data_IF_896531813329
#
_entry.id   IF_896531813329
#
_cell.length_a   1.000
_cell.length_b   1.000
_cell.length_c   1.000
_cell.angle_alpha   90.00
_cell.angle_beta   90.00
_cell.angle_gamma   90.00
#
_symmetry.space_group_name_H-M   'P 1'
#
loop_
_entity.id
_entity.type
_entity.pdbx_description
1 polymer ?
#
# COMPACT_ATOMS: atom_id res chain seq x y z
N UNK A 1 18.77 21.88 24.19
CA UNK A 1 18.00 21.92 22.54
C UNK A 1 17.72 21.00 21.85
N UNK A 2 19.07 19.91 21.70
CA UNK A 2 18.55 19.43 20.47
C UNK A 2 17.32 18.35 21.08
N UNK A 3 17.01 18.05 22.07
CA UNK A 3 16.01 17.25 22.53
C UNK A 3 14.38 17.38 21.92
N UNK A 4 14.66 18.45 22.23
CA UNK A 4 13.50 19.19 21.52
C UNK A 4 13.43 19.23 20.09
N UNK A 5 14.48 19.42 19.19
CA UNK A 5 14.37 19.19 17.72
C UNK A 5 14.36 17.53 17.23
N UNK A 6 14.61 16.64 18.14
CA UNK A 6 14.09 15.20 17.96
C UNK A 6 12.31 15.28 18.20
N UNK A 7 12.34 15.61 19.17
CA UNK A 7 10.70 15.58 19.81
C UNK A 7 9.70 16.47 18.65
N UNK A 8 9.70 17.55 18.12
CA UNK A 8 9.32 18.48 17.14
C UNK A 8 9.27 17.56 15.48
N UNK A 9 10.40 17.06 15.33
CA UNK A 9 10.46 16.09 13.88
C UNK A 9 9.53 14.83 14.18
N UNK A 10 9.69 13.73 15.28
CA UNK A 10 8.65 12.78 15.70
C UNK A 10 7.47 13.14 15.66
N UNK A 11 6.77 14.54 16.34
CA UNK A 11 5.45 14.93 16.01
C UNK A 11 5.26 15.35 14.71
N UNK A 12 5.69 16.04 14.16
CA UNK A 12 6.05 16.28 12.35
C UNK A 12 5.81 14.96 11.77
N UNK A 13 6.26 14.20 11.69
CA UNK A 13 6.24 12.84 11.19
C UNK A 13 4.80 12.24 11.45
N UNK A 14 4.52 12.23 12.65
CA UNK A 14 3.29 11.46 12.93
C UNK A 14 2.19 12.21 12.50
N UNK A 15 2.00 13.73 12.53
CA UNK A 15 0.96 14.07 11.30
C UNK A 15 1.07 14.55 10.33
N UNK A 16 2.43 14.52 9.45
CA UNK A 16 2.05 14.19 8.82
C UNK A 16 1.78 12.62 7.66
N UNK A 17 2.18 11.64 8.01
CA UNK A 17 1.85 10.56 8.30
C UNK A 17 -0.19 9.97 8.37
N UNK A 18 -0.18 10.78 9.51
CA UNK A 18 -1.87 10.78 9.35
C UNK A 18 -3.06 11.45 8.93
N UNK A 19 -2.10 12.64 8.10
CA UNK A 19 -2.44 13.55 7.20
C UNK A 19 -2.69 12.65 5.81
N UNK A 20 -1.63 12.42 5.21
CA UNK A 20 -1.39 11.31 4.59
C UNK A 20 -2.74 10.13 4.32
N UNK A 21 -2.70 9.55 5.67
CA UNK A 21 -3.62 8.37 5.45
C UNK A 21 -4.68 8.79 5.50
N UNK A 22 -4.98 10.13 6.24
CA UNK A 22 -6.56 10.55 5.89
C UNK A 22 -6.57 10.81 4.51
N UNK A 23 -5.97 11.52 3.51
CA UNK A 23 -5.79 11.72 1.94
C UNK A 23 -6.17 10.36 1.50
N UNK A 24 -5.69 9.33 1.56
CA UNK A 24 -5.53 8.37 0.21
C UNK A 24 -6.63 7.04 1.41
N UNK A 25 -7.01 7.27 2.41
CA UNK A 25 -7.85 5.77 3.32
C UNK A 25 -9.13 6.76 3.83
N UNK A 26 -10.14 6.10 3.48
CA UNK A 26 -11.91 6.86 4.14
C UNK A 26 -11.46 5.89 5.64
N UNK A 27 -11.45 6.57 6.68
CA UNK A 27 -11.12 5.91 7.97
C UNK A 27 -12.57 5.36 8.77
N UNK A 28 -13.96 5.34 7.47
CA UNK A 28 -15.40 5.44 8.05
C UNK A 28 -15.50 3.92 7.93
N UNK A 29 -15.04 3.91 6.68
CA UNK A 29 -15.37 2.29 6.14
C UNK A 29 -13.70 1.29 6.25
N UNK A 30 -12.63 1.54 6.15
CA UNK A 30 -11.80 1.06 6.78
C UNK A 30 -11.89 0.14 8.09
N UNK A 31 -11.04 -0.95 8.38
CA UNK A 31 -10.88 -1.63 9.29
C UNK A 31 -10.21 -0.69 10.60
N UNK A 32 -10.03 -0.39 11.82
CA UNK A 32 -9.23 0.09 12.36
C UNK A 32 -8.22 -0.25 12.72
N UNK A 33 -7.54 -1.61 12.97
CA UNK A 33 -6.91 -2.50 12.92
C UNK A 33 -5.97 -2.35 11.82
N UNK A 34 -6.57 -2.16 10.12
CA UNK A 34 -5.72 -1.82 9.16
C UNK A 34 -5.35 -0.24 9.29
N UNK A 35 -5.72 0.57 9.68
CA UNK A 35 -5.68 1.49 9.85
C UNK A 35 -4.36 2.40 10.72
N UNK A 36 -4.51 1.54 11.91
CA UNK A 36 -3.48 1.63 13.01
C UNK A 36 -2.37 0.80 12.12
N UNK A 37 -1.88 -0.21 11.95
CA UNK A 37 -1.19 -0.86 11.32
C UNK A 37 -0.11 0.29 10.02
N UNK A 38 -1.46 0.95 9.30
CA UNK A 38 -0.78 1.56 7.95
C UNK A 38 -0.41 2.52 8.60
N UNK A 39 -1.10 3.19 9.57
CA UNK A 39 -0.25 4.57 10.33
C UNK A 39 1.12 4.01 10.91
N UNK A 40 1.02 2.75 11.53
CA UNK A 40 2.31 2.78 12.08
C UNK A 40 3.65 2.25 11.29
N UNK A 41 3.37 1.68 10.27
CA UNK A 41 4.19 1.37 9.20
C UNK A 41 4.80 2.78 8.38
N UNK A 42 3.92 3.36 7.66
CA UNK A 42 3.88 4.82 7.22
C UNK A 42 5.04 5.88 8.01
N UNK A 43 4.74 5.82 9.34
CA UNK A 43 5.26 6.40 10.87
C UNK A 43 6.28 6.37 10.35
N UNK A 44 6.73 4.67 10.97
CA UNK A 44 8.50 4.44 11.03
C UNK A 44 8.82 4.68 9.69
N UNK A 45 8.34 4.39 8.13
CA UNK A 45 9.34 4.85 7.01
C UNK A 45 9.56 6.30 6.97
N UNK A 46 8.79 7.44 7.30
CA UNK A 46 8.96 8.59 7.42
C UNK A 46 9.87 8.73 8.11
N UNK A 47 9.79 8.62 9.65
CA UNK A 47 10.88 8.95 10.69
C UNK A 47 12.30 8.49 10.31
N UNK A 48 12.43 7.55 9.48
CA UNK A 48 14.16 6.71 9.06
C UNK A 48 14.46 7.75 8.43
N UNK A 49 13.80 8.81 7.48
CA UNK A 49 14.14 9.56 6.25
C UNK A 49 14.85 11.11 6.96
N UNK A 50 13.99 11.17 8.09
CA UNK A 50 14.26 12.56 8.90
C UNK A 50 15.79 12.17 9.87
N UNK A 51 15.46 11.00 10.44
CA UNK A 51 16.66 10.72 11.74
C UNK A 51 17.82 10.36 10.74
N UNK A 52 17.81 9.50 10.04
CA UNK A 52 19.28 9.09 9.37
C UNK A 52 20.08 9.91 9.10
N UNK A 53 19.81 11.37 8.60
CA UNK A 53 20.21 12.88 8.49
C UNK A 53 21.41 13.03 9.76
N UNK A 54 20.39 13.51 11.34
CA UNK A 54 20.65 13.89 12.31
C UNK A 54 21.76 12.16 13.11
N UNK A 55 21.76 11.14 12.80
CA UNK A 55 22.32 10.18 13.23
C UNK A 55 23.72 10.32 12.82
N UNK A 56 23.58 10.36 11.23
CA UNK A 56 25.05 10.52 10.50
C UNK A 56 26.03 12.06 11.19
N UNK A 57 25.71 13.02 11.08
CA UNK A 57 25.82 14.31 11.74
C UNK A 57 26.43 14.18 12.72
N UNK A 58 25.58 13.39 13.72
CA UNK A 58 25.97 13.08 15.15
C UNK A 58 27.30 12.33 15.38
N UNK A 59 27.13 11.18 14.41
CA UNK A 59 28.03 10.32 14.57
C UNK A 59 29.40 10.58 13.70
N UNK A 60 29.76 11.60 12.59
CA UNK A 60 30.77 12.35 12.38
C UNK A 60 31.21 13.38 13.16
N UNK A 61 30.35 14.00 14.20
CA UNK A 61 30.86 14.71 15.48
C UNK A 61 31.49 13.96 16.62
N UNK A 62 31.09 12.83 16.68
CA UNK A 62 31.82 11.74 17.99
C UNK A 62 32.96 11.29 17.29
N UNK A 63 33.27 11.31 15.87
CA UNK A 63 34.66 10.61 15.24
C UNK A 63 35.35 11.99 15.22
N UNK A 64 34.96 12.82 14.89
CA UNK A 64 36.18 13.96 15.00
C UNK A 64 36.59 14.26 16.55
N UNK A 65 35.70 14.03 17.60
CA UNK A 65 36.29 14.11 19.17
C UNK A 65 37.18 12.75 19.43
N UNK A 66 37.06 11.61 18.86
CA UNK A 66 37.73 10.58 18.86
C UNK A 66 39.21 10.41 18.40
N UNK A 67 39.57 11.12 17.55
CA UNK A 67 40.26 11.11 16.45
C UNK A 67 41.14 12.38 17.23
N UNK A 68 40.78 13.32 17.58
CA UNK A 68 41.64 14.79 18.70
C UNK A 68 42.02 14.19 20.14
N UNK A 69 41.10 13.26 20.40
CA UNK A 69 41.44 12.79 21.71
C UNK A 69 42.73 11.49 21.41
N UNK A 70 42.76 10.96 20.80
CA UNK A 70 44.04 10.10 19.81
C UNK A 70 45.49 10.85 19.64
N UNK A 71 45.16 11.99 18.94
CA UNK A 71 46.00 12.49 17.95
C UNK A 71 46.77 13.50 19.30
N UNK A 72 45.84 13.95 20.29
CA UNK A 72 46.56 14.64 21.49
C UNK A 72 47.57 13.90 22.23
N UNK A 73 47.42 12.35 22.31
CA UNK A 73 48.71 11.46 23.35
C UNK A 73 49.40 11.03 22.53
N UNK A 74 49.37 11.08 21.08
CA UNK A 74 50.68 10.54 20.48
C UNK A 74 51.57 11.40 20.04
N UNK A 75 51.79 12.90 19.86
CA UNK A 75 52.30 13.65 19.25
C UNK A 75 52.28 15.01 20.12
N UNK A 76 53.51 14.99 20.55
CA UNK A 76 53.95 17.02 21.48
C UNK A 76 54.02 18.08 19.99
N UNK A 77 54.34 17.66 18.84
CA UNK A 77 54.43 18.61 17.55
C UNK A 77 53.14 19.12 17.46
N UNK A 78 52.45 20.58 17.45
CA UNK A 78 51.50 21.55 17.27
C UNK A 78 51.06 20.95 16.13
N UNK A 79 50.04 20.28 15.89
CA UNK A 79 49.10 20.26 15.16
C UNK A 79 47.82 21.75 15.62
N UNK A 80 47.47 22.05 13.37
CA UNK A 80 46.47 22.92 13.91
C UNK A 80 45.25 22.42 14.48
N UNK A 81 44.62 22.79 15.48
CA UNK A 81 43.44 22.36 16.19
C UNK A 81 42.33 21.96 15.15
N UNK A 82 41.96 20.61 14.59
CA UNK A 82 40.52 20.73 14.14
C UNK A 82 39.64 20.63 15.05
N UNK A 83 38.96 22.33 15.33
CA UNK A 83 37.70 22.13 15.91
C UNK A 83 36.68 21.25 15.38
N UNK A 84 36.17 20.41 16.50
CA UNK A 84 35.11 19.80 16.42
C UNK A 84 33.51 20.50 16.33
N UNK A 85 32.62 21.12 15.65
CA UNK A 85 32.00 21.96 15.80
C UNK A 85 30.83 20.82 16.64
N UNK A 86 29.78 20.87 17.11
CA UNK A 86 28.56 20.57 17.74
C UNK A 86 27.75 20.90 17.04
N UNK A 87 26.92 19.62 15.92
CA UNK A 87 26.03 19.98 14.89
C UNK A 87 24.55 20.53 15.84
N UNK A 88 23.70 21.38 15.51
CA UNK A 88 22.70 21.92 16.11
C UNK A 88 21.50 20.77 16.50
N UNK A 89 21.73 19.60 15.82
CA UNK A 89 20.68 18.38 16.38
C UNK A 89 21.75 17.39 16.94
N UNK A 90 22.86 17.72 17.83
CA UNK A 90 23.49 16.96 18.19
C UNK A 90 22.58 15.95 19.35
N UNK A 91 22.21 14.67 19.22
CA UNK A 91 21.55 13.86 19.95
C UNK A 91 22.68 13.65 21.12
N UNK A 92 22.10 13.21 22.52
CA UNK A 92 22.64 12.97 23.59
C UNK A 92 22.98 11.25 23.37
N UNK A 93 24.20 11.09 23.87
CA UNK A 93 24.08 9.48 24.06
C UNK A 93 23.59 8.33 24.76
N UNK A 94 23.00 7.29 24.21
CA UNK A 94 22.47 6.39 24.43
C UNK A 94 20.47 6.29 23.94
N UNK A 95 20.54 7.73 23.82
CA UNK A 95 19.28 7.59 22.90
C UNK A 95 18.77 6.96 21.65
N UNK A 96 20.28 7.60 20.92
CA UNK A 96 20.05 6.76 19.51
C UNK A 96 20.35 5.13 19.64
N UNK A 97 20.96 4.73 20.08
CA UNK A 97 20.81 2.92 19.89
C UNK A 97 19.39 2.54 20.76
N UNK A 98 18.55 2.77 21.63
CA UNK A 98 17.52 2.87 22.06
C UNK A 98 16.64 2.74 21.14
N UNK A 99 16.84 4.42 20.27
CA UNK A 99 15.37 4.80 19.64
C UNK A 99 16.07 3.21 17.87
N UNK A 100 16.97 3.30 18.10
CA UNK A 100 16.91 1.81 16.41
C UNK A 100 16.68 0.95 17.15
N UNK A 101 16.90 0.66 17.87
CA UNK A 101 16.70 -1.06 18.75
C UNK A 101 14.82 -0.77 18.38
N UNK A 102 14.32 0.27 18.98
CA UNK A 102 12.91 0.33 19.10
C UNK A 102 12.29 0.06 17.41
N UNK A 103 13.06 0.66 16.66
CA UNK A 103 12.51 0.83 15.46
C UNK A 103 12.76 -0.32 14.48
N UNK A 104 14.25 -0.93 14.75
CA UNK A 104 14.15 -2.10 14.26
C UNK A 104 12.87 -3.72 14.55
N UNK A 105 13.09 -3.50 16.01
CA UNK A 105 12.20 -4.42 16.43
C UNK A 105 10.57 -4.11 16.14
N UNK A 106 9.71 -2.97 16.37
CA UNK A 106 8.68 -3.17 15.77
C UNK A 106 8.93 -3.06 14.32
N UNK A 107 9.92 -2.75 13.28
CA UNK A 107 9.23 -3.14 12.08
C UNK A 107 9.23 -4.28 11.46
N UNK A 108 10.35 -5.21 12.73
CA UNK A 108 10.14 -6.63 11.93
C UNK A 108 9.22 -7.27 12.68
N UNK A 109 8.14 -6.66 13.76
CA UNK A 109 7.16 -6.93 14.16
C UNK A 109 5.92 -6.71 13.09
N UNK A 110 6.24 -5.69 12.38
CA UNK A 110 5.28 -5.30 11.17
C UNK A 110 5.23 -6.02 10.00
N UNK A 111 6.87 -6.08 9.83
CA UNK A 111 6.99 -6.75 7.94
C UNK A 111 6.45 -8.37 8.44
N UNK A 112 6.62 -8.69 9.14
CA UNK A 112 6.87 -10.62 9.82
C UNK A 112 5.51 -10.94 10.00
N UNK A 113 4.84 -10.36 11.41
CA UNK A 113 3.24 -10.42 12.06
C UNK A 113 2.19 -9.67 11.38
N UNK A 114 2.66 -8.32 11.97
CA UNK A 114 1.35 -7.38 11.33
C UNK A 114 0.81 -7.20 10.08
N UNK A 115 1.73 -6.91 9.42
CA UNK A 115 0.69 -6.72 7.87
C UNK A 115 0.64 -7.79 6.93
N UNK A 116 1.24 -8.76 7.20
CA UNK A 116 0.62 -10.50 6.37
C UNK A 116 -0.53 -10.75 6.99
N UNK A 117 -0.76 -10.52 8.46
CA UNK A 117 -1.65 -10.68 9.34
C UNK A 117 -3.09 -10.08 8.84
N UNK A 118 -2.90 -8.81 8.61
CA UNK A 118 -3.89 -7.54 8.73
C UNK A 118 -4.04 -7.91 7.07
N UNK A 119 -3.61 -8.15 5.98
CA UNK A 119 -3.73 -9.01 4.51
C UNK A 119 -4.73 -10.12 4.44
N UNK A 120 -4.44 -11.11 5.18
CA UNK A 120 -5.29 -12.28 5.27
C UNK A 120 -6.65 -12.00 6.10
N UNK A 121 -6.50 -10.85 6.94
CA UNK A 121 -7.84 -10.55 8.00
C UNK A 121 -8.41 -9.40 7.00
N UNK A 122 -8.37 -8.91 6.31
CA UNK A 122 -8.65 -7.89 5.63
C UNK A 122 -9.55 -8.20 4.06
N UNK A 123 -9.40 -9.63 3.59
CA UNK A 123 -9.56 -10.60 2.22
C UNK A 123 -10.01 -11.51 3.04
N UNK A 124 -10.49 -11.79 4.32
CA UNK A 124 -11.37 -13.16 4.59
C UNK A 124 -12.54 -12.60 4.70
N UNK A 125 -13.56 -14.05 4.18
CA UNK A 125 -14.86 -13.64 4.00
C UNK A 125 -15.65 -14.06 5.62
N UNK A 126 -14.99 -14.34 6.63
CA UNK A 126 -15.76 -14.78 8.14
C UNK A 126 -16.64 -13.44 8.45
N UNK A 127 -17.94 -14.47 8.46
CA UNK A 127 -19.06 -13.35 8.96
C UNK A 127 -18.63 -12.65 10.61
N UNK A 128 -17.77 -13.44 11.55
CA UNK A 128 -17.27 -12.73 12.95
C UNK A 128 -16.11 -12.50 12.30
N UNK A 129 -15.77 -11.76 13.43
CA UNK A 129 -14.21 -11.20 13.62
C UNK A 129 -13.22 -12.43 14.48
N UNK A 130 -13.84 -13.08 15.49
CA UNK A 130 -13.24 -14.77 15.48
C UNK A 130 -13.10 -15.25 14.30
N UNK A 131 -14.25 -15.58 13.41
CA UNK A 131 -13.95 -15.83 11.61
C UNK A 131 -12.61 -15.96 11.29
N UNK A 132 -12.72 -14.67 10.83
CA UNK A 132 -11.50 -13.47 10.51
C UNK A 132 -10.06 -13.96 10.82
N UNK A 133 -10.35 -13.56 12.34
CA UNK A 133 -8.86 -14.01 13.07
C UNK A 133 -8.60 -15.79 12.84
N UNK A 134 -9.00 -16.42 12.88
CA UNK A 134 -8.85 -17.67 12.53
C UNK A 134 -8.39 -17.98 10.91
N UNK A 135 -9.23 -17.48 10.34
CA UNK A 135 -9.06 -17.72 8.62
C UNK A 135 -7.51 -16.96 8.62
N UNK A 136 -7.07 -15.91 9.06
CA UNK A 136 -5.99 -14.96 8.76
C UNK A 136 -5.08 -15.78 9.32
N UNK A 137 -5.08 -16.37 10.64
CA UNK A 137 -3.87 -17.38 11.09
C UNK A 137 -3.30 -18.53 9.98
N UNK A 138 -4.86 -19.58 9.77
CA UNK A 138 -4.58 -20.47 9.06
C UNK A 138 -3.71 -20.16 7.76
N UNK A 139 -4.24 -18.93 7.09
CA UNK A 139 -3.66 -18.55 5.73
C UNK A 139 -2.02 -18.46 5.97
N UNK A 140 -1.46 -17.66 7.16
CA UNK A 140 -0.45 -17.27 7.50
C UNK A 140 0.45 -18.55 7.91
N UNK A 141 -0.40 -19.17 8.72
CA UNK A 141 0.50 -20.40 9.30
C UNK A 141 0.82 -21.24 7.62
N UNK A 142 -0.16 -21.38 6.87
CA UNK A 142 0.16 -22.28 5.94
C UNK A 142 1.52 -21.37 4.85
N UNK A 143 1.53 -20.54 4.72
CA UNK A 143 3.12 -19.64 4.13
C UNK A 143 3.96 -19.58 5.03
N UNK A 144 3.80 -19.16 6.54
CA UNK A 144 5.36 -19.82 7.12
C UNK A 144 5.28 -20.95 6.93
N UNK A 145 4.49 -21.88 7.66
CA UNK A 145 4.90 -23.39 7.56
C UNK A 145 5.39 -24.21 6.67
N UNK A 146 5.51 -23.43 4.83
CA UNK A 146 5.90 -24.24 4.47
C UNK A 146 7.29 -23.57 4.26
N UNK A 147 7.72 -22.49 4.72
CA UNK A 147 8.92 -21.83 4.77
C UNK A 147 9.90 -22.76 5.68
N UNK A 148 9.18 -22.56 6.52
CA UNK A 148 9.91 -23.63 7.88
C UNK A 148 10.24 -24.77 7.77
N UNK A 149 9.43 -25.92 7.20
CA UNK A 149 9.63 -26.90 6.43
C UNK A 149 10.79 -26.88 5.35
N UNK A 150 11.35 -26.13 4.51
CA UNK A 150 12.27 -25.79 3.51
C UNK A 150 13.44 -24.94 4.55
N UNK A 151 13.40 -24.17 5.19
CA UNK A 151 14.68 -23.79 6.41
C UNK A 151 15.21 -25.42 6.88
N UNK A 152 13.82 -25.84 7.94
CA UNK A 152 13.98 -26.64 8.57
C UNK A 152 14.92 -27.96 7.86
N UNK A 153 14.71 -28.32 6.55
CA UNK A 153 15.09 -29.31 5.65
C UNK A 153 16.53 -29.08 5.77
N UNK A 154 16.61 -27.86 5.10
CA UNK A 154 18.43 -27.22 5.20
C UNK A 154 18.92 -27.18 6.33
N UNK A 155 18.55 -26.80 7.46
CA UNK A 155 19.22 -27.35 8.70
C UNK A 155 19.27 -28.51 9.37
N UNK A 156 18.94 -29.61 8.48
CA UNK A 156 18.95 -30.78 9.13
C UNK A 156 19.80 -31.47 8.23
N UNK A 157 20.17 -30.65 7.12
CA UNK A 157 21.47 -30.89 6.11
C UNK A 157 22.67 -30.53 6.92
N UNK A 158 23.16 -29.43 7.39
CA UNK A 158 23.60 -28.70 7.77
C UNK A 158 24.00 -29.25 9.34
N UNK A 159 23.06 -29.58 10.20
CA UNK A 159 23.19 -30.11 11.18
C UNK A 159 23.78 -31.38 11.32
N UNK A 160 23.60 -32.47 10.18
CA UNK A 160 24.26 -33.69 9.95
C UNK A 160 26.00 -33.75 9.06
N UNK A 161 26.26 -32.86 8.95
CA UNK A 161 27.77 -32.21 8.64
C UNK A 161 28.39 -32.33 9.90
N UNK A 162 29.36 -33.49 9.62
CA UNK A 162 30.11 -33.84 11.13
C UNK A 162 31.01 -32.53 11.58
N UNK A 163 31.63 -31.40 10.75
CA UNK A 163 32.23 -30.07 11.03
C UNK A 163 31.47 -29.09 11.15
N UNK A 164 30.58 -29.03 11.84
CA UNK A 164 29.71 -27.77 11.60
C UNK A 164 28.52 -27.83 12.83
N UNK A 165 29.16 -27.17 13.66
CA UNK A 165 28.11 -27.35 14.84
C UNK A 165 27.50 -26.30 15.03
N UNK A 166 25.91 -26.97 15.71
CA UNK A 166 24.80 -25.54 15.16
C UNK A 166 24.55 -25.06 16.64
N UNK A 167 25.20 -23.46 17.08
CA UNK A 167 24.18 -23.26 18.24
C UNK A 167 23.24 -22.19 17.98
N UNK A 168 22.80 -22.11 19.31
CA UNK A 168 21.23 -21.33 19.02
C UNK A 168 21.62 -19.83 18.71
N UNK A 169 23.01 -19.22 19.23
CA UNK A 169 23.57 -17.49 18.94
C UNK A 169 23.71 -17.54 16.65
N UNK A 170 24.40 -18.67 16.57
CA UNK A 170 24.40 -19.19 15.17
C UNK A 170 23.13 -19.19 14.48
N UNK A 171 22.16 -19.69 14.77
CA UNK A 171 21.00 -19.52 13.81
C UNK A 171 20.51 -18.54 14.59
N UNK A 172 19.97 -17.75 15.71
CA UNK A 172 19.81 -15.96 15.29
C UNK A 172 20.19 -15.36 14.27
N UNK A 173 21.67 -15.34 14.40
CA UNK A 173 22.14 -15.02 13.45
C UNK A 173 22.48 -15.15 11.97
N UNK A 174 22.01 -16.43 11.46
CA UNK A 174 21.48 -16.48 10.55
C UNK A 174 20.43 -15.96 10.27
N UNK A 175 19.19 -16.35 11.04
CA UNK A 175 17.66 -14.65 11.01
C UNK A 175 18.05 -13.69 11.09
N UNK A 176 18.73 -13.31 11.67
CA UNK A 176 19.05 -11.88 11.04
C UNK A 176 19.73 -11.51 9.93
N UNK A 177 20.28 -12.12 9.81
CA UNK A 177 21.57 -12.31 8.03
C UNK A 177 20.54 -12.57 7.00
N UNK A 178 19.87 -13.38 6.89
CA UNK A 178 18.67 -13.63 6.24
C UNK A 178 17.62 -13.22 6.08
N UNK A 179 17.02 -12.06 7.11
CA UNK A 179 16.20 -11.25 6.40
C UNK A 179 16.38 -10.12 6.36
N UNK A 180 17.99 -9.36 6.58
CA UNK A 180 18.38 -8.40 6.13
C UNK A 180 19.38 -8.42 4.71
N UNK A 181 19.36 -10.10 3.99
CA UNK A 181 19.76 -9.86 3.15
C UNK A 181 18.50 -10.19 2.38
N UNK A 182 16.93 -10.19 2.92
CA UNK A 182 16.02 -10.44 1.57
C UNK A 182 15.41 -8.85 1.41
N UNK A 183 16.08 -8.20 2.44
CA UNK A 183 15.50 -6.57 2.54
C UNK A 183 16.20 -5.76 1.52
N UNK A 184 17.69 -6.21 1.16
CA UNK A 184 18.70 -5.86 0.55
C UNK A 184 18.64 -6.49 -1.09
N UNK A 185 18.32 -7.46 -1.09
CA UNK A 185 17.43 -8.27 -2.39
C UNK A 185 16.48 -7.44 -2.88
N UNK A 186 15.61 -7.08 -2.55
CA UNK A 186 14.68 -6.34 -2.38
C UNK A 186 14.71 -4.50 -2.71
N UNK A 187 15.42 -4.50 -1.93
CA UNK A 187 16.12 -2.99 -2.36
C UNK A 187 16.70 -2.85 -3.73
N UNK A 188 17.97 -3.84 -4.10
CA UNK A 188 18.37 -3.48 -4.93
C UNK A 188 17.26 -4.03 -6.61
N UNK A 189 16.82 -4.66 -6.36
CA UNK A 189 15.31 -4.92 -7.21
C UNK A 189 14.29 -3.42 -7.84
N UNK A 190 14.11 -2.80 -6.94
CA UNK A 190 13.23 -1.91 -6.56
C UNK A 190 14.02 -0.88 -6.84
N UNK A 191 15.39 -0.51 -6.44
CA UNK A 191 15.94 0.74 -6.32
C UNK A 191 16.57 0.95 -7.89
N UNK A 192 16.74 0.24 -8.18
CA UNK A 192 17.05 -0.41 -9.80
C UNK A 192 16.09 0.39 -11.23
N UNK A 193 14.96 -0.36 -10.44
CA UNK A 193 13.80 0.15 -11.44
C UNK A 193 13.49 1.83 -10.97
N UNK A 194 13.58 2.23 -9.32
CA UNK A 194 13.11 3.58 -9.63
C UNK A 194 14.17 4.63 -10.05
N UNK A 195 15.74 3.99 -10.06
CA UNK A 195 16.52 5.12 -10.40
C UNK A 195 16.65 5.13 -12.03
N UNK A 196 16.05 4.72 -12.77
CA UNK A 196 16.21 4.59 -14.34
C UNK A 196 14.58 4.78 -14.70
N UNK A 197 13.84 4.09 -14.39
CA UNK A 197 11.99 4.09 -15.26
C UNK A 197 11.14 5.62 -14.36
N UNK A 198 11.70 6.32 -13.42
CA UNK A 198 11.33 7.49 -13.02
C UNK A 198 11.65 8.53 -13.58
N UNK A 199 13.39 9.18 -13.88
CA UNK A 199 13.70 10.24 -14.46
C UNK A 199 13.12 9.90 -16.18
N UNK A 200 13.39 8.45 -17.08
CA UNK A 200 13.09 8.02 -17.63
C UNK A 200 11.41 8.49 -18.05
N UNK A 201 10.94 8.32 -17.28
CA UNK A 201 9.09 8.76 -17.22
C UNK A 201 8.99 10.19 -17.36
N UNK A 202 9.76 10.79 -16.48
CA UNK A 202 9.38 11.94 -16.73
C UNK A 202 10.42 12.90 -18.15
N UNK A 203 11.60 12.04 -18.91
CA UNK A 203 11.89 12.66 -19.89
C UNK A 203 11.09 12.48 -21.08
N UNK A 204 10.30 11.30 -20.91
CA UNK A 204 9.49 11.10 -22.40
C UNK A 204 7.64 11.83 -21.94
N UNK A 205 7.71 11.93 -20.72
CA UNK A 205 6.40 12.62 -20.08
C UNK A 205 6.15 13.99 -20.90
N UNK A 206 7.48 14.79 -21.13
CA UNK A 206 7.62 15.94 -22.05
C UNK A 206 7.16 15.89 -23.63
N UNK A 207 7.31 14.69 -23.72
CA UNK A 207 6.71 14.09 -25.29
C UNK A 207 5.41 13.97 -25.13
N UNK A 208 4.52 14.82 -25.90
CA UNK A 208 3.33 14.25 -25.69
C UNK A 208 2.81 13.69 -26.90
N UNK A 209 3.38 13.71 -28.20
CA UNK A 209 2.58 12.24 -29.21
C UNK A 209 3.47 10.93 -28.58
N UNK A 210 4.44 11.01 -28.35
CA UNK A 210 4.62 9.56 -27.47
C UNK A 210 3.72 9.26 -26.00
N UNK A 211 3.58 10.36 -25.20
CA UNK A 211 3.20 10.00 -23.92
C UNK A 211 1.53 9.79 -24.48
N UNK A 212 0.43 10.43 -25.87
CA UNK A 212 -0.77 10.08 -26.37
C UNK A 212 -0.73 8.38 -26.91
N UNK A 213 0.11 8.20 -27.30
CA UNK A 213 0.40 6.81 -28.07
C UNK A 213 0.23 5.98 -26.69
N UNK A 214 1.35 5.72 -26.24
CA UNK A 214 1.18 5.04 -24.60
C UNK A 214 0.27 5.44 -23.58
N UNK A 215 -0.46 6.54 -23.87
CA UNK A 215 -1.85 5.81 -22.40
C UNK A 215 -3.19 5.65 -23.44
N UNK A 216 -3.03 5.53 -24.77
CA UNK A 216 -3.87 4.53 -26.04
C UNK A 216 -3.62 2.89 -25.47
N UNK A 217 -2.41 3.11 -26.12
CA UNK A 217 -1.90 1.32 -25.79
C UNK A 217 -2.70 0.61 -24.12
N UNK A 218 -2.45 1.88 -22.96
CA UNK A 218 -2.61 1.58 -21.33
C UNK A 218 -3.92 1.16 -21.50
N UNK A 219 -4.97 2.39 -22.17
CA UNK A 219 -6.17 2.41 -21.92
C UNK A 219 -6.88 1.32 -22.72
N UNK A 220 -6.09 0.39 -24.34
CA UNK A 220 -6.39 -0.32 -24.63
C UNK A 220 -6.63 -1.75 -23.93
N UNK A 221 -5.37 -2.12 -23.11
CA UNK A 221 -5.21 -2.65 -21.96
C UNK A 221 -6.32 -2.80 -20.61
N UNK A 222 -6.56 -1.74 -20.29
CA UNK A 222 -7.18 -1.40 -19.06
C UNK A 222 -8.73 -1.89 -19.24
N UNK A 223 -9.20 -1.98 -20.40
CA UNK A 223 -10.79 -1.79 -20.86
C UNK A 223 -11.06 -3.34 -20.82
N UNK A 224 -9.61 -3.69 -21.19
CA UNK A 224 -9.88 -5.43 -21.28
C UNK A 224 -9.73 -6.06 -19.39
N UNK A 225 -9.10 -5.63 -19.32
CA UNK A 225 -8.84 -5.92 -17.82
C UNK A 225 -10.23 -5.35 -17.17
N UNK A 226 -11.08 -3.96 -17.49
CA UNK A 226 -12.17 -3.66 -16.61
C UNK A 226 -13.14 -4.67 -17.15
N UNK A 227 -13.41 -5.38 -18.65
CA UNK A 227 -14.21 -6.22 -18.82
C UNK A 227 -14.58 -6.89 -18.42
N UNK A 228 -13.15 -8.14 -18.00
CA UNK A 228 -12.74 -9.06 -17.16
C UNK A 228 -13.02 -9.25 -15.51
N UNK A 229 -13.35 -7.80 -15.02
CA UNK A 229 -13.46 -7.21 -14.03
C UNK A 229 -15.21 -7.61 -14.06
N UNK A 230 -15.92 -6.80 -14.91
CA UNK A 230 -17.63 -6.47 -15.38
C UNK A 230 -18.06 -8.03 -15.07
N UNK A 231 -17.45 -8.85 -16.07
CA UNK A 231 -18.19 -10.27 -16.21
C UNK A 231 -17.64 -10.89 -15.09
N UNK A 232 -16.31 -10.99 -14.05
CA UNK A 232 -16.32 -11.92 -12.92
C UNK A 232 -17.07 -11.30 -11.74
N UNK A 233 -17.97 -9.83 -11.80
CA UNK A 233 -18.89 -9.21 -10.96
C UNK A 233 -20.05 -10.05 -11.37
N UNK A 234 -20.62 -9.94 -12.47
CA UNK A 234 -21.77 -10.61 -12.72
C UNK A 234 -21.89 -11.85 -12.23
N UNK A 235 -21.29 -12.95 -13.14
CA UNK A 235 -20.90 -14.40 -12.33
C UNK A 235 -21.48 -14.81 -10.78
N UNK A 236 -20.40 -13.75 -10.00
CA UNK A 236 -20.69 -13.99 -8.38
C UNK A 236 -21.80 -13.18 -8.36
N UNK A 237 -22.57 -12.52 -8.55
CA UNK A 237 -23.84 -11.70 -8.44
C UNK A 237 -25.13 -12.91 -8.90
N UNK A 238 -24.86 -13.78 -9.99
CA UNK A 238 -25.70 -14.65 -10.25
C UNK A 238 -25.46 -15.67 -8.90
N UNK A 239 -24.67 -16.05 -8.71
CA UNK A 239 -24.16 -17.21 -7.21
C UNK A 239 -25.08 -16.42 -6.23
N UNK A 240 -24.55 -15.45 -5.63
CA UNK A 240 -25.31 -14.95 -4.65
C UNK A 240 -26.72 -14.99 -4.89
N UNK A 241 -27.66 -14.38 -5.99
CA UNK A 241 -28.47 -14.52 -6.54
C UNK A 241 -29.66 -16.28 -6.32
N UNK A 242 -28.73 -17.25 -6.97
CA UNK A 242 -29.01 -18.98 -6.83
C UNK A 242 -29.07 -19.05 -5.20
N UNK A 243 -28.08 -18.19 -4.25
CA UNK A 243 -27.72 -18.90 -3.21
C UNK A 243 -29.04 -18.18 -2.29
N UNK A 244 -29.69 -17.04 -2.68
CA UNK A 244 -30.38 -16.08 -1.63
C UNK A 244 -31.52 -16.58 -2.21
N UNK A 245 -32.05 -17.08 -3.43
CA UNK A 245 -33.77 -17.38 -3.70
C UNK A 245 -33.27 -19.28 -2.88
N UNK A 246 -32.32 -19.92 -2.77
CA UNK A 246 -32.52 -21.64 -1.83
C UNK A 246 -32.84 -20.92 -0.72
N UNK A 247 -32.54 -20.21 -0.20
CA UNK A 247 -32.38 -19.70 1.60
C UNK A 247 -34.00 -19.04 2.18
N UNK A 248 -34.17 -20.07 2.52
CA UNK A 248 -35.96 -19.57 3.02
C UNK A 248 -35.51 -18.25 4.29
N UNK A 249 -36.91 -17.32 4.50
CA UNK A 249 -36.43 -16.67 5.18
C UNK A 249 -36.20 -16.57 6.48
N UNK A 250 -37.11 -17.52 7.05
CA UNK A 250 -36.97 -18.08 8.85
C UNK A 250 -35.35 -19.10 8.78
N UNK A 251 -34.89 -19.13 7.67
CA UNK A 251 -33.31 -20.31 8.05
C UNK A 251 -32.20 -19.27 8.76
N UNK A 252 -31.59 -20.23 9.85
CA UNK A 252 -30.71 -19.39 11.02
C UNK A 252 -29.63 -18.87 9.94
N UNK A 253 -29.59 -19.04 8.30
CA UNK A 253 -28.53 -18.67 7.68
C UNK A 253 -28.10 -17.38 7.00
N UNK A 254 -30.21 -16.83 6.87
CA UNK A 254 -30.66 -15.65 6.63
C UNK A 254 -29.63 -14.48 6.61
N UNK A 255 -29.32 -14.56 7.86
CA UNK A 255 -28.21 -13.51 8.37
C UNK A 255 -27.20 -13.26 7.68
N UNK A 256 -26.68 -14.07 7.51
CA UNK A 256 -25.14 -14.39 6.50
C UNK A 256 -25.63 -14.20 5.20
N UNK A 257 -26.48 -14.25 4.52
CA UNK A 257 -26.91 -13.76 3.35
C UNK A 257 -27.14 -12.34 3.57
N UNK A 258 -28.13 -11.88 4.08
CA UNK A 258 -27.81 -10.49 4.48
C UNK A 258 -26.64 -9.23 4.30
N UNK A 259 -25.93 -10.34 5.49
CA UNK A 259 -24.68 -9.44 5.64
C UNK A 259 -23.77 -9.42 3.99
N UNK A 260 -23.74 -10.49 3.14
CA UNK A 260 -23.51 -10.64 2.06
C UNK A 260 -23.88 -9.39 0.96
N UNK A 261 -24.70 -9.62 1.26
CA UNK A 261 -26.14 -8.66 0.09
C UNK A 261 -25.64 -7.11 0.20
N UNK A 262 -25.11 -6.55 1.37
CA UNK A 262 -25.08 -5.33 2.18
C UNK A 262 -23.48 -4.89 1.44
N UNK A 263 -22.54 -5.83 1.18
CA UNK A 263 -21.37 -5.67 0.17
C UNK A 263 -21.45 -5.70 -1.64
N UNK A 264 -22.53 -6.20 -2.21
CA UNK A 264 -22.97 -6.08 -3.23
C UNK A 264 -23.36 -4.65 -3.70
N UNK A 265 -23.11 -4.21 -5.25
CA UNK A 265 -23.83 -2.70 -5.42
C UNK A 265 -24.93 -2.52 -5.06
N UNK A 266 -26.05 -1.37 -4.68
CA UNK A 266 -26.71 -0.72 -5.10
C UNK A 266 -27.72 -1.38 -5.96
N UNK A 267 -27.14 -1.84 -7.42
CA UNK A 267 -27.55 -1.70 -8.58
C UNK A 267 -28.48 -3.30 -8.26
N UNK A 268 -27.56 -4.16 -8.39
CA UNK A 268 -27.57 -5.53 -7.80
C UNK A 268 -28.77 -5.95 -6.72
N UNK A 269 -28.75 -4.96 -5.44
CA UNK A 269 -29.36 -5.02 -4.18
C UNK A 269 -31.02 -4.89 -4.57
N UNK A 270 -30.98 -3.61 -5.61
CA UNK A 270 -32.44 -3.72 -6.32
C UNK A 270 -33.29 -4.52 -6.40
N UNK A 271 -32.24 -5.01 -7.83
CA UNK A 271 -32.71 -6.31 -9.14
C UNK A 271 -32.72 -7.30 -7.88
N UNK A 272 -32.18 -7.99 -6.71
CA UNK A 272 -32.17 -8.91 -5.80
C UNK A 272 -33.87 -8.97 -5.34
N UNK A 273 -33.34 -7.51 -4.19
CA UNK A 273 -35.07 -7.07 -4.02
C UNK A 273 -36.34 -7.68 -4.54
N UNK A 274 -36.63 -7.16 -5.35
CA UNK A 274 -37.46 -7.30 -6.55
C UNK A 274 -38.00 -8.73 -6.49
N UNK A 275 -37.69 -9.21 -7.07
CA UNK A 275 -37.93 -10.78 -6.92
C UNK A 275 -38.29 -11.72 -5.99
N UNK A 276 -38.04 -11.28 -4.84
CA UNK A 276 -38.27 -12.48 -3.39
C UNK A 276 -39.94 -12.19 -2.98
N UNK A 277 -40.60 -11.51 -4.15
CA UNK A 277 -42.14 -10.96 -3.36
C UNK A 277 -43.20 -12.41 -3.71
N UNK A 278 -42.63 -13.11 -5.55
CA UNK A 278 -43.47 -14.01 -5.78
C UNK A 278 -43.49 -15.17 -5.46
N UNK A 279 -42.28 -15.92 -4.96
CA UNK A 279 -42.24 -17.36 -4.27
C UNK A 279 -43.65 -17.88 -4.01
N UNK A 280 -44.53 -18.30 -4.30
CA UNK A 280 -45.50 -19.01 -3.80
C UNK A 280 -44.75 -19.99 -3.48
N UNK A 281 -45.13 -21.13 -2.44
CA UNK A 281 -45.12 -22.38 -1.63
C UNK A 281 -45.00 -23.40 -2.50
N UNK A 282 -44.22 -23.49 -3.63
CA UNK A 282 -44.57 -24.87 -4.41
C UNK A 282 -43.19 -25.74 -4.29
N UNK A 283 -43.98 -27.02 -3.66
CA UNK A 283 -43.07 -28.26 -3.61
C UNK A 283 -41.95 -27.97 -2.86
N UNK A 284 -41.51 -29.37 -1.65
CA UNK A 284 -40.61 -29.55 -0.55
C UNK A 284 -39.34 -30.34 -1.39
N UNK A 285 -39.17 -30.10 -2.12
CA UNK A 285 -38.24 -31.10 -3.01
C UNK A 285 -36.57 -30.31 -2.81
N UNK A 286 -36.29 -30.95 -1.84
CA UNK A 286 -35.00 -31.26 -1.87
C UNK A 286 -33.75 -29.92 -1.46
N UNK A 287 -34.06 -28.65 -1.26
CA UNK A 287 -33.62 -27.66 -1.31
C UNK A 287 -32.08 -27.89 -0.41
N UNK A 288 -30.67 -28.21 -0.97
CA UNK A 288 -29.60 -28.38 -0.44
C UNK A 288 -29.08 -26.89 -0.64
N UNK A 289 -29.45 -26.78 1.26
CA UNK A 289 -28.87 -25.34 1.76
C UNK A 289 -27.44 -25.29 1.59
N UNK A 290 -26.75 -24.25 1.12
CA UNK A 290 -25.77 -24.71 1.31
C UNK A 290 -24.92 -24.16 2.60
N UNK A 291 -23.60 -24.92 3.03
CA UNK A 291 -23.02 -25.04 4.32
C UNK A 291 -22.79 -23.35 4.45
N UNK A 292 -22.47 -23.48 5.89
CA UNK A 292 -21.84 -22.25 6.18
C UNK A 292 -20.13 -21.87 5.62
N UNK A 293 -19.50 -22.74 5.08
CA UNK A 293 -18.50 -22.83 4.69
C UNK A 293 -18.63 -22.35 3.17
N UNK A 294 -19.24 -22.99 2.25
CA UNK A 294 -19.61 -22.50 1.04
C UNK A 294 -20.14 -21.08 1.56
N UNK A 295 -20.63 -20.12 2.26
CA UNK A 295 -21.34 -18.54 2.26
C UNK A 295 -20.21 -18.04 2.85
N UNK A 296 -19.14 -18.41 3.64
CA UNK A 296 -18.16 -17.92 3.92
C UNK A 296 -16.77 -17.60 2.67
N UNK A 297 -16.92 -18.37 1.93
CA UNK A 297 -16.33 -18.42 0.13
C UNK A 297 -16.84 -17.94 -0.67
N UNK A 298 -18.21 -18.02 -0.87
CA UNK A 298 -18.92 -16.99 -1.68
C UNK A 298 -18.97 -15.83 -1.01
N UNK A 299 -18.84 -15.26 0.32
CA UNK A 299 -18.75 -14.18 0.53
C UNK A 299 -17.41 -13.28 0.38
N UNK A 300 -15.97 -14.34 0.43
CA UNK A 300 -14.58 -13.59 0.08
C UNK A 300 -14.72 -13.60 -1.36
N UNK A 301 -15.15 -13.82 -2.46
CA UNK A 301 -15.59 -13.67 -3.88
C UNK A 301 -16.30 -12.59 -3.98
N UNK A 302 -17.82 -12.47 -3.30
CA UNK A 302 -18.19 -11.27 -3.17
C UNK A 302 -17.10 -9.46 -2.84
N UNK A 303 -16.64 -10.09 -1.85
CA UNK A 303 -15.61 -8.77 -1.60
C UNK A 303 -14.43 -8.34 -2.81
N UNK A 304 -13.76 -9.56 -3.25
CA UNK A 304 -13.27 -9.45 -4.27
C UNK A 304 -13.28 -8.64 -5.34
N UNK A 305 -14.42 -9.67 -5.87
CA UNK A 305 -15.01 -8.83 -7.17
C UNK A 305 -15.48 -7.88 -6.96
N UNK A 306 -16.59 -7.08 -5.78
CA UNK A 306 -17.24 -5.87 -5.92
C UNK A 306 -15.34 -4.63 -5.71
N UNK A 307 -14.54 -5.27 -5.29
CA UNK A 307 -13.12 -4.01 -4.77
C UNK A 307 -12.30 -4.35 -6.32
N UNK A 308 -12.02 -5.30 -7.15
CA UNK A 308 -11.94 -5.55 -8.19
C UNK A 308 -12.50 -4.35 -9.65
N UNK A 309 -13.89 -4.61 -9.80
CA UNK A 309 -14.44 -3.87 -10.09
C UNK A 309 -14.50 -2.09 -10.02
N UNK A 310 -14.58 -1.73 -8.86
CA UNK A 310 -14.33 -1.04 -8.31
C UNK A 310 -13.08 0.00 -8.50
N UNK A 311 -12.05 -0.84 -8.83
CA UNK A 311 -10.63 -0.48 -8.37
C UNK A 311 -10.58 0.03 -10.33
N UNK A 312 -10.80 -1.36 -11.00
CA UNK A 312 -10.87 -0.69 -12.46
C UNK A 312 -11.89 -0.03 -13.14
N UNK A 313 -12.99 0.11 -12.52
CA UNK A 313 -13.27 1.76 -13.33
C UNK A 313 -13.37 2.47 -12.53
N UNK A 314 -12.50 3.29 -11.65
CA UNK A 314 -12.05 4.15 -11.17
C UNK A 314 -10.86 4.26 -11.95
N UNK A 315 -9.93 3.73 -11.77
CA UNK A 315 -8.15 3.58 -12.96
C UNK A 315 -8.96 3.86 -14.22
N UNK A 316 -9.74 3.18 -15.05
CA UNK A 316 -10.44 3.54 -16.84
C UNK A 316 -10.70 4.81 -16.71
N UNK A 317 -11.61 5.18 -15.15
CA UNK A 317 -11.75 6.82 -15.28
C UNK A 317 -10.64 7.53 -15.70
N UNK A 318 -9.98 7.59 -14.41
CA UNK A 318 -9.07 8.52 -14.28
C UNK A 318 -7.74 8.53 -15.59
N UNK A 319 -7.47 7.43 -16.73
CA UNK A 319 -7.05 6.92 -17.85
C UNK A 319 -7.46 7.61 -18.92
N UNK A 320 -8.96 7.67 -18.27
CA UNK A 320 -9.67 8.06 -19.93
C UNK A 320 -9.83 9.78 -19.85
N UNK A 321 -10.00 10.28 -18.63
CA UNK A 321 -9.57 11.53 -18.61
C UNK A 321 -8.51 12.34 -18.94
N UNK A 322 -7.32 11.26 -18.38
CA UNK A 322 -6.27 11.20 -19.02
C UNK A 322 -5.66 11.55 -20.57
N UNK A 323 -6.08 10.36 -21.59
CA UNK A 323 -6.47 10.56 -22.60
C UNK A 323 -6.67 11.65 -23.24
N UNK A 324 -8.23 12.24 -23.56
CA UNK A 324 -9.02 12.90 -23.30
C UNK A 324 -8.04 14.38 -23.56
N UNK A 325 -7.49 14.81 -21.92
CA UNK A 325 -6.88 15.94 -22.25
C UNK A 325 -5.67 16.05 -22.44
N UNK A 326 -5.09 14.80 -23.11
CA UNK A 326 -3.82 14.64 -23.88
C UNK A 326 -4.01 14.90 -25.38
N UNK A 327 -5.21 14.40 -25.92
CA UNK A 327 -6.09 14.68 -27.70
C UNK A 327 -6.11 15.64 -27.49
N UNK A 328 -6.71 16.58 -26.66
CA UNK A 328 -7.31 18.21 -26.57
C UNK A 328 -6.25 19.03 -26.59
N UNK A 329 -4.94 18.33 -25.89
CA UNK A 329 -3.46 19.58 -25.80
C UNK A 329 -2.79 18.98 -27.47
N UNK A 330 -2.88 17.95 -28.28
CA UNK A 330 -2.69 17.86 -29.24
C UNK A 330 -3.24 18.64 -30.61
N UNK A 331 -5.11 18.92 -30.42
CA UNK A 331 -5.38 19.54 -31.12
C UNK A 331 -4.89 20.74 -31.03
N UNK A 332 -5.14 21.53 -29.77
CA UNK A 332 -4.97 22.69 -29.99
C UNK A 332 -3.82 23.16 -30.24
N UNK A 333 -2.18 22.66 -30.47
CA UNK A 333 -1.14 22.41 -30.12
C UNK A 333 -1.06 22.74 -32.00
N UNK A 334 -2.05 22.50 -32.77
CA UNK A 334 -2.25 22.47 -34.06
C UNK A 334 -3.46 23.47 -34.62
N UNK A 335 -4.10 23.83 -33.98
CA UNK A 335 -4.95 24.94 -34.20
C UNK A 335 -4.19 26.16 -34.50
N UNK A 336 -4.65 27.08 -35.22
CA UNK A 336 -4.67 28.21 -35.33
C UNK A 336 -5.20 29.38 -34.53
N UNK A 337 -5.98 29.16 -33.95
CA UNK A 337 -7.10 29.86 -33.05
C UNK A 337 -6.23 29.85 -31.93
N UNK A 338 -5.93 30.65 -31.18
CA UNK A 338 -4.71 30.55 -30.04
C UNK A 338 -5.84 30.67 -28.73
N UNK A 339 -6.59 29.59 -28.63
CA UNK A 339 -7.55 29.34 -27.43
C UNK A 339 -7.66 27.58 -27.09
N UNK A 340 -7.50 27.57 -25.91
CA UNK A 340 -7.38 25.96 -25.75
C UNK A 340 -8.94 26.00 -25.38
N UNK A 341 -9.44 25.03 -26.79
CA UNK A 341 -10.62 24.17 -26.38
C UNK A 341 -10.20 22.88 -26.05
N UNK A 342 -11.07 22.44 -25.04
CA UNK A 342 -11.39 20.97 -24.58
C UNK A 342 -12.65 20.77 -25.26
N UNK A 343 -12.46 19.24 -25.89
CA UNK A 343 -13.36 18.42 -26.65
C UNK A 343 -14.39 17.84 -25.77
N UNK A 344 -14.54 18.04 -24.41
CA UNK A 344 -15.88 17.77 -23.18
C UNK A 344 -15.39 18.24 -22.13
N UNK A 345 -16.56 19.07 -21.70
CA UNK A 345 -16.42 19.99 -19.83
C UNK A 345 -15.81 19.24 -19.27
N UNK A 346 -15.08 20.12 -18.30
CA UNK A 346 -14.21 19.72 -17.77
C UNK A 346 -15.12 19.17 -17.02
N UNK A 347 -14.71 17.99 -15.87
CA UNK A 347 -15.54 17.17 -14.46
C UNK A 347 -14.92 18.03 -13.15
N UNK A 348 -13.76 18.54 -12.87
CA UNK A 348 -12.92 19.03 -12.09
C UNK A 348 -13.62 20.48 -11.45
N UNK A 349 -14.01 20.12 -9.79
CA UNK A 349 -15.23 21.15 -9.63
C UNK A 349 -13.58 22.20 -9.32
N UNK A 350 -14.33 23.53 -10.11
CA UNK A 350 -13.38 25.19 -9.63
C UNK A 350 -13.10 25.19 -8.26
N UNK A 351 -11.96 24.72 -7.87
CA UNK A 351 -11.21 24.85 -6.75
C UNK A 351 -11.50 26.63 -6.36
N UNK A 352 -11.67 27.52 -5.30
CA UNK A 352 -12.05 28.45 -5.12
C UNK A 352 -11.10 29.28 -5.36
N UNK A 353 -9.56 28.67 -5.35
CA UNK A 353 -8.18 30.01 -5.56
C UNK A 353 -8.17 29.42 -7.39
N UNK A 354 -8.68 29.16 -8.02
CA UNK A 354 -8.65 28.45 -9.21
C UNK A 354 -9.22 30.15 -10.21
N UNK A 355 -9.67 30.54 -10.37
CA UNK A 355 -10.15 31.78 -10.70
C UNK A 355 -9.38 32.93 -10.63
N UNK A 356 -8.52 33.23 -9.41
CA UNK A 356 -8.12 33.92 -9.22
C UNK A 356 -6.29 33.35 -9.27
N UNK A 357 -5.72 32.78 -9.93
CA UNK A 357 -4.53 31.94 -10.28
C UNK A 357 -4.89 31.81 -12.16
N UNK A 358 -5.97 31.51 -12.24
CA UNK A 358 -6.27 30.86 -13.69
C UNK A 358 -7.26 31.72 -14.13
N UNK A 359 -6.95 32.67 -15.25
CA UNK A 359 -7.42 33.55 -16.15
C UNK A 359 -7.60 32.45 -17.28
N UNK A 360 -8.79 32.61 -18.02
CA UNK A 360 -8.36 31.85 -19.55
C UNK A 360 -8.05 32.50 -20.62
N UNK A 361 -7.50 33.52 -20.44
CA UNK A 361 -6.21 34.41 -21.10
C UNK A 361 -4.69 34.24 -20.28
N UNK A 362 -4.75 32.75 -18.97
CA UNK A 362 -3.20 32.86 -19.43
C UNK A 362 -2.82 31.48 -19.56
N UNK A 363 -3.97 30.86 -19.66
CA UNK A 363 -3.50 29.06 -20.93
C UNK A 363 -2.79 29.47 -22.00
N UNK A 364 -2.95 30.67 -22.38
CA UNK A 364 -2.39 31.01 -24.17
C UNK A 364 -0.96 31.28 -24.33
N UNK A 365 -0.58 31.52 -22.75
CA UNK A 365 0.85 31.61 -23.04
C UNK A 365 1.98 30.53 -22.15
N UNK A 366 1.56 29.37 -21.95
CA UNK A 366 2.23 28.18 -21.23
C UNK A 366 2.37 27.07 -22.41
N UNK A 367 1.65 27.23 -23.58
CA UNK A 367 1.35 26.17 -24.29
C UNK A 367 1.92 26.29 -25.49
N UNK A 368 2.26 28.36 -26.19
CA UNK A 368 2.38 28.51 -27.38
C UNK A 368 4.21 28.48 -27.11
N UNK A 369 4.49 28.49 -25.98
CA UNK A 369 6.35 28.18 -26.62
C UNK A 369 6.87 27.43 -25.97
N UNK A 370 6.88 26.05 -26.10
CA UNK A 370 8.09 25.10 -25.55
C UNK A 370 8.52 24.16 -27.16
#
# INVERSE_FOLDING_TARGET
MSGAALGIEIVVVFFLALFLLHRYADFRKQQRMVLFGTLLAWYLCFLIVFILPLDISTTIYKQCKIDHEEHASVSPVTPVPKVCYKPWSYIPDGIMPVFWRVVYWTSQCLTWLLLPFMQSYARSGGFSITGKIKTALIENAIYYGTYLLIFGSLLIYVAVHPQWHLSWYELQTIGITAANTWGLFLLVLLLGYGLVEIPRSYWNASRQGHLLIKTYFKAAKLMTEKADAEENLEDVMEEVRKVQESIKYNHPLRKYIDTILRKCPVEYQEKMGRNMDDYEDFDDKQNTYPSEKNLVKLHKQVIYAVQRHNRTHVQWQILLQQAMHLEDVAKNETSSAHQFVHSFPSTEPTSWLSPYLYTPTNHTYLFSKQ
#
